data_IF_587916100425
#
_entry.id   IF_587916100425
#
_cell.length_a   1.000
_cell.length_b   1.000
_cell.length_c   1.000
_cell.angle_alpha   90.00
_cell.angle_beta   90.00
_cell.angle_gamma   90.00
#
_symmetry.space_group_name_H-M   'P 1'
#
loop_
_entity.id
_entity.type
_entity.pdbx_description
1 polymer ?
#
# COMPACT_ATOMS: atom_id res chain seq x y z
N UNK A 1 -15.36 -8.80 24.63
CA UNK A 1 -15.40 -9.95 24.83
C UNK A 1 -15.03 -10.63 26.07
N UNK A 2 -14.06 -9.73 27.11
CA UNK A 2 -13.86 -10.02 27.99
C UNK A 2 -14.80 -9.80 29.18
N UNK A 3 -15.47 -8.78 29.20
CA UNK A 3 -16.51 -8.62 30.11
C UNK A 3 -18.03 -9.28 29.83
N UNK A 4 -18.06 -10.53 28.70
CA UNK A 4 -18.89 -11.16 28.38
C UNK A 4 -18.65 -12.55 29.15
N UNK A 5 -17.04 -12.83 29.00
CA UNK A 5 -16.48 -13.92 29.95
C UNK A 5 -16.84 -13.53 30.90
N UNK A 6 -16.40 -12.55 31.90
CA UNK A 6 -16.43 -12.70 33.19
C UNK A 6 -18.16 -12.57 33.96
N UNK A 7 -19.19 -11.95 32.75
CA UNK A 7 -20.28 -12.12 33.50
C UNK A 7 -20.34 -13.56 32.74
N UNK A 8 -20.51 -14.27 32.16
CA UNK A 8 -21.09 -15.71 31.80
C UNK A 8 -20.19 -16.90 33.21
N UNK A 9 -19.06 -16.49 33.34
CA UNK A 9 -18.26 -17.27 34.74
C UNK A 9 -19.08 -17.00 36.04
N UNK A 10 -19.48 -15.88 36.09
CA UNK A 10 -20.48 -15.50 37.50
C UNK A 10 -21.40 -16.32 37.37
N UNK A 11 -21.72 -16.80 36.17
CA UNK A 11 -23.27 -17.51 36.60
C UNK A 11 -23.00 -19.32 35.67
N UNK A 12 -22.46 -19.02 35.74
CA UNK A 12 -21.64 -20.95 35.40
C UNK A 12 -22.15 -21.23 36.56
N UNK A 13 -22.61 -22.42 36.41
CA UNK A 13 -23.02 -24.20 37.46
C UNK A 13 -21.93 -25.07 37.55
N UNK A 14 -21.26 -25.47 37.30
CA UNK A 14 -20.66 -26.41 36.96
C UNK A 14 -19.20 -26.91 36.50
N UNK A 15 -17.75 -27.15 36.16
CA UNK A 15 -16.92 -27.10 35.48
C UNK A 15 -16.97 -26.86 33.71
N UNK A 16 -18.05 -27.83 33.19
CA UNK A 16 -18.12 -27.78 31.94
C UNK A 16 -18.53 -26.51 31.28
N UNK A 17 -19.81 -25.26 32.16
CA UNK A 17 -19.78 -24.59 31.71
C UNK A 17 -18.61 -23.50 32.11
N UNK A 18 -18.02 -23.35 32.41
CA UNK A 18 -16.43 -22.73 32.60
C UNK A 18 -15.52 -22.96 31.70
N UNK A 19 -15.36 -24.43 31.48
CA UNK A 19 -14.29 -24.87 29.95
C UNK A 19 -15.29 -23.97 28.64
N UNK A 20 -16.56 -24.10 28.57
CA UNK A 20 -17.24 -24.07 27.49
C UNK A 20 -17.30 -22.33 27.35
N UNK A 21 -17.76 -21.67 28.61
CA UNK A 21 -17.30 -20.31 28.48
C UNK A 21 -15.71 -19.37 28.16
N UNK A 22 -14.91 -20.27 28.40
CA UNK A 22 -13.50 -19.67 28.38
C UNK A 22 -12.94 -20.32 26.88
N UNK A 23 -13.30 -21.33 26.25
CA UNK A 23 -13.17 -21.83 24.88
C UNK A 23 -14.30 -20.89 24.24
N UNK A 24 -15.53 -20.82 24.15
CA UNK A 24 -15.82 -19.58 23.29
C UNK A 24 -15.48 -18.45 23.35
N UNK A 25 -14.65 -17.71 24.42
CA UNK A 25 -14.38 -16.18 24.43
C UNK A 25 -13.20 -16.79 23.86
N UNK A 26 -11.99 -17.66 23.84
CA UNK A 26 -10.62 -17.68 23.28
C UNK A 26 -11.33 -17.94 21.56
N UNK A 27 -11.97 -18.33 21.07
CA UNK A 27 -12.25 -18.80 19.59
C UNK A 27 -12.91 -17.27 19.22
N UNK A 28 -14.24 -16.59 20.01
CA UNK A 28 -14.13 -15.40 19.19
C UNK A 28 -13.39 -14.29 19.68
N UNK A 29 -12.21 -14.39 20.79
CA UNK A 29 -11.17 -13.11 20.41
C UNK A 29 -10.06 -13.60 18.85
N UNK A 30 -10.36 -14.57 18.80
CA UNK A 30 -9.26 -15.09 17.81
C UNK A 30 -9.89 -14.40 16.18
N UNK A 31 -10.84 -15.17 16.26
CA UNK A 31 -12.09 -14.82 15.09
C UNK A 31 -12.07 -13.02 15.08
N UNK A 32 -12.22 -12.48 15.93
CA UNK A 32 -12.68 -11.01 15.75
C UNK A 32 -10.92 -10.28 15.84
N UNK A 33 -9.91 -11.15 15.79
CA UNK A 33 -8.99 -10.87 15.51
C UNK A 33 -8.67 -10.72 14.25
N UNK A 34 -9.07 -11.31 13.19
CA UNK A 34 -8.68 -11.78 12.13
C UNK A 34 -7.63 -13.12 12.39
N UNK A 35 -7.33 -13.81 13.16
CA UNK A 35 -6.10 -14.88 13.40
C UNK A 35 -6.66 -16.52 13.02
N UNK A 36 -7.62 -16.53 12.37
CA UNK A 36 -8.61 -17.47 12.19
C UNK A 36 -8.65 -17.70 10.60
N UNK A 37 -8.06 -16.72 9.79
CA UNK A 37 -8.18 -16.31 8.43
C UNK A 37 -7.08 -16.48 7.66
N UNK A 38 -6.24 -17.32 7.32
CA UNK A 38 -4.64 -17.31 6.56
C UNK A 38 -4.42 -16.54 5.32
N UNK A 39 -5.64 -16.74 4.79
CA UNK A 39 -5.47 -15.31 3.55
C UNK A 39 -5.61 -13.97 3.76
N UNK A 40 -6.01 -13.38 4.95
CA UNK A 40 -6.24 -12.34 5.36
C UNK A 40 -5.03 -12.11 5.84
N UNK A 41 -4.62 -12.80 7.25
CA UNK A 41 -3.06 -12.71 7.37
C UNK A 41 -1.94 -12.76 6.79
N UNK A 42 -2.00 -13.61 5.87
CA UNK A 42 -1.01 -13.44 4.56
C UNK A 42 -1.25 -12.42 3.89
N UNK A 43 -2.26 -11.51 3.58
CA UNK A 43 -2.19 -9.96 3.16
C UNK A 43 -1.28 -8.89 3.74
N UNK A 44 -1.94 -8.80 5.12
CA UNK A 44 -1.70 -8.12 6.25
C UNK A 44 0.04 -8.30 6.35
N UNK A 45 0.43 -9.92 6.85
CA UNK A 45 2.17 -9.84 6.49
C UNK A 45 2.94 -9.21 5.60
N UNK A 46 2.03 -9.12 4.36
CA UNK A 46 2.72 -8.51 3.26
C UNK A 46 2.85 -7.10 3.54
N UNK A 47 1.61 -6.84 4.11
CA UNK A 47 1.57 -4.91 3.97
C UNK A 47 2.61 -4.58 5.26
N UNK A 48 2.60 -5.28 6.37
CA UNK A 48 3.70 -5.18 7.53
C UNK A 48 5.11 -5.26 7.01
N UNK A 49 5.25 -6.13 6.42
CA UNK A 49 6.94 -5.96 5.63
C UNK A 49 7.32 -4.99 4.82
N UNK A 50 6.26 -4.85 3.99
CA UNK A 50 6.50 -3.51 3.34
C UNK A 50 6.82 -2.09 4.07
N UNK A 51 5.84 -2.08 5.45
CA UNK A 51 6.31 -1.30 6.03
C UNK A 51 7.55 -0.86 6.58
N UNK A 52 7.89 -2.11 7.10
CA UNK A 52 10.04 -2.59 7.47
C UNK A 52 10.83 -2.47 6.66
N UNK A 53 10.46 -2.81 5.52
CA UNK A 53 11.01 -2.29 4.60
C UNK A 53 11.24 -0.99 4.48
N UNK A 54 10.18 -0.26 4.14
CA UNK A 54 10.16 1.01 4.10
C UNK A 54 10.95 1.57 5.16
N UNK A 55 10.58 1.74 6.64
CA UNK A 55 11.26 2.32 7.69
C UNK A 55 12.85 2.11 7.60
N UNK A 56 12.98 0.42 6.98
CA UNK A 56 14.44 0.50 7.15
C UNK A 56 15.39 1.31 6.03
N UNK A 57 14.28 1.50 4.83
CA UNK A 57 15.06 2.70 4.04
C UNK A 57 15.23 3.71 4.48
N UNK A 58 14.16 4.70 4.90
CA UNK A 58 14.15 5.74 5.15
C UNK A 58 15.18 5.95 6.46
N UNK A 59 15.45 4.78 7.36
CA UNK A 59 16.47 5.23 8.23
C UNK A 59 17.72 4.95 7.49
N UNK A 60 17.87 4.23 6.41
CA UNK A 60 19.38 4.77 5.68
C UNK A 60 19.37 6.32 5.29
N UNK A 61 18.42 6.12 4.52
CA UNK A 61 18.94 7.64 3.83
C UNK A 61 19.03 8.74 4.56
N UNK A 62 18.03 8.93 6.08
CA UNK A 62 18.42 9.73 6.91
C UNK A 62 20.01 9.73 7.12
N UNK A 63 20.50 8.81 7.62
CA UNK A 63 21.92 8.36 7.89
C UNK A 63 23.06 8.70 6.59
N UNK A 64 22.58 8.45 5.59
CA UNK A 64 23.51 8.74 4.74
C UNK A 64 23.57 10.36 4.38
N UNK A 65 22.74 11.14 4.32
CA UNK A 65 22.78 12.59 4.36
C UNK A 65 22.97 13.24 5.94
N UNK A 66 23.47 12.47 6.66
CA UNK A 66 23.85 13.24 8.22
C UNK A 66 25.38 12.85 7.62
N UNK A 67 25.63 11.91 7.28
CA UNK A 67 27.37 11.54 7.10
C UNK A 67 27.64 12.70 6.17
N UNK A 68 27.18 12.77 4.54
CA UNK A 68 27.48 13.84 3.98
C UNK A 68 27.58 15.41 4.27
N UNK A 69 26.92 15.52 5.14
CA UNK A 69 26.76 17.18 5.31
C UNK A 69 27.87 17.01 6.51
N UNK A 70 28.40 16.27 7.21
CA UNK A 70 29.30 16.21 8.12
C UNK A 70 30.33 16.56 7.69
N UNK A 71 31.02 15.56 6.45
CA UNK A 71 31.36 15.16 5.61
C UNK A 71 32.34 16.24 4.51
N UNK A 72 31.36 17.38 4.22
CA UNK A 72 31.12 17.85 3.53
C UNK A 72 32.01 20.12 4.11
N UNK A 73 31.79 19.49 5.79
CA UNK A 73 32.15 20.41 6.63
C UNK A 73 33.53 20.56 7.22
N UNK A 74 34.20 19.42 7.34
CA UNK A 74 35.38 19.33 7.20
C UNK A 74 36.55 19.74 6.25
N UNK A 75 36.52 20.03 5.16
CA UNK A 75 37.11 20.33 4.18
C UNK A 75 37.58 22.15 4.10
N UNK A 76 36.72 22.68 4.92
CA UNK A 76 36.82 24.31 4.93
C UNK A 76 37.49 24.78 5.49
N UNK A 77 38.11 24.42 6.97
CA UNK A 77 39.14 24.44 8.03
C UNK A 77 40.26 24.40 8.18
N UNK A 78 40.93 24.12 6.98
CA UNK A 78 42.66 24.22 7.21
C UNK A 78 43.62 24.51 6.33
N UNK A 79 43.16 25.86 5.63
CA UNK A 79 43.56 26.44 4.78
C UNK A 79 44.02 27.77 4.74
N UNK A 80 44.19 28.36 5.54
CA UNK A 80 44.84 29.37 5.69
C UNK A 80 46.62 29.66 5.76
N UNK A 81 46.81 29.62 4.43
CA UNK A 81 48.54 30.34 4.49
C UNK A 81 48.28 31.30 3.69
N UNK A 82 48.93 32.51 4.50
CA UNK A 82 49.14 33.73 3.62
C UNK A 82 50.22 33.96 2.50
N UNK A 83 50.06 33.72 1.37
CA UNK A 83 50.93 34.17 0.43
C UNK A 83 50.83 33.20 -1.07
N UNK A 84 50.06 33.76 -1.93
CA UNK A 84 50.08 33.24 -3.65
C UNK A 84 49.94 33.59 -4.61
N UNK A 85 50.51 33.43 -5.75
CA UNK A 85 50.35 34.81 -6.88
C UNK A 85 49.21 34.75 -7.40
N UNK A 86 48.88 35.65 -7.93
CA UNK A 86 47.55 36.13 -8.52
C UNK A 86 46.99 35.51 -9.75
N UNK A 87 47.74 34.48 -10.49
CA UNK A 87 47.29 33.45 -11.25
C UNK A 87 46.68 31.99 -10.58
N UNK A 88 47.28 31.78 -9.49
CA UNK A 88 46.50 30.86 -8.51
C UNK A 88 44.96 30.78 -8.14
N UNK A 89 44.64 31.91 -7.98
CA UNK A 89 43.47 32.74 -7.82
C UNK A 89 41.87 31.82 -8.83
N UNK A 90 42.42 32.10 -9.87
CA UNK A 90 41.46 31.93 -11.24
C UNK A 90 41.22 30.45 -11.35
N UNK A 91 42.49 29.20 -10.86
CA UNK A 91 42.64 27.99 -11.02
C UNK A 91 41.51 27.44 -10.14
N UNK A 92 41.65 28.08 -8.74
CA UNK A 92 41.24 27.88 -7.43
C UNK A 92 39.49 28.23 -7.50
N UNK A 93 39.21 28.90 -8.17
CA UNK A 93 37.90 29.25 -8.28
C UNK A 93 37.34 28.34 -9.20
N UNK A 94 37.93 28.60 -10.76
CA UNK A 94 37.15 27.49 -11.41
C UNK A 94 37.20 26.07 -10.70
N UNK A 95 38.02 25.78 -9.97
CA UNK A 95 38.15 24.25 -9.19
C UNK A 95 36.93 24.07 -8.15
N UNK A 96 36.91 24.90 -7.72
CA UNK A 96 35.57 24.95 -6.51
C UNK A 96 34.08 25.26 -7.19
N UNK A 97 34.33 26.06 -8.11
CA UNK A 97 32.69 25.93 -9.31
C UNK A 97 32.58 24.45 -9.78
N UNK A 98 33.79 24.08 -10.19
CA UNK A 98 33.86 22.41 -11.15
C UNK A 98 33.46 21.82 -9.86
N UNK A 99 33.86 21.52 -8.45
CA UNK A 99 33.78 20.69 -7.43
C UNK A 99 31.87 20.97 -6.81
N UNK A 100 31.54 22.12 -7.00
CA UNK A 100 30.27 22.44 -6.68
C UNK A 100 29.16 22.05 -7.29
N UNK A 101 29.41 21.75 -8.92
CA UNK A 101 28.41 21.49 -10.08
C UNK A 101 28.73 19.77 -9.88
N UNK A 102 29.60 19.19 -9.84
CA UNK A 102 29.67 17.68 -9.20
C UNK A 102 28.75 17.16 -8.45
N UNK A 103 29.15 17.55 -7.06
CA UNK A 103 28.48 17.21 -5.84
C UNK A 103 26.91 18.54 -5.84
N UNK A 104 26.51 18.97 -6.90
CA UNK A 104 25.42 19.74 -7.08
C UNK A 104 24.26 18.13 -8.14
N UNK A 105 25.42 18.11 -8.97
CA UNK A 105 24.87 16.74 -9.79
C UNK A 105 24.73 16.01 -8.92
N UNK A 106 25.80 15.19 -8.22
CA UNK A 106 25.34 13.83 -7.26
C UNK A 106 24.13 13.87 -6.21
N UNK A 107 24.02 14.74 -5.60
CA UNK A 107 23.06 15.25 -4.94
C UNK A 107 21.71 15.29 -5.01
N UNK A 108 21.64 15.92 -6.71
CA UNK A 108 20.06 16.03 -7.11
C UNK A 108 19.65 14.15 -7.77
N UNK A 109 20.93 13.69 -7.97
CA UNK A 109 20.75 12.24 -8.33
C UNK A 109 20.18 11.32 -7.96
N UNK A 110 20.74 11.57 -6.12
CA UNK A 110 20.46 10.66 -5.04
C UNK A 110 18.96 11.15 -4.46
N UNK A 111 18.15 12.38 -5.00
CA UNK A 111 17.22 12.50 -4.52
C UNK A 111 16.04 12.41 -5.35
N UNK A 112 16.48 12.56 -6.61
CA UNK A 112 15.61 11.37 -7.69
C UNK A 112 15.31 9.88 -7.89
N UNK A 113 16.62 9.45 -7.42
CA UNK A 113 16.65 7.97 -6.94
C UNK A 113 15.89 7.66 -5.83
N UNK A 114 15.91 8.29 -4.55
CA UNK A 114 15.17 8.10 -3.41
C UNK A 114 13.65 8.12 -3.73
N UNK A 115 13.18 9.83 -3.93
CA UNK A 115 11.99 9.78 -4.72
C UNK A 115 11.11 8.46 -5.54
N UNK A 116 11.95 7.89 -6.62
CA UNK A 116 11.61 6.75 -7.06
C UNK A 116 11.09 5.62 -6.21
N UNK A 117 12.07 5.49 -5.01
CA UNK A 117 11.97 4.65 -4.17
C UNK A 117 10.46 4.89 -3.33
N UNK A 118 10.49 5.70 -3.05
CA UNK A 118 9.23 6.25 -2.27
C UNK A 118 8.23 5.86 -3.17
N UNK A 119 8.19 6.22 -4.63
CA UNK A 119 7.05 6.30 -5.62
C UNK A 119 6.89 4.70 -5.67
N UNK A 120 7.61 3.46 -5.48
CA UNK A 120 7.61 2.43 -5.52
C UNK A 120 6.88 1.67 -3.89
N UNK A 121 7.81 2.40 -2.81
CA UNK A 121 7.08 1.73 -1.71
C UNK A 121 5.04 2.06 -1.92
N UNK A 122 5.32 3.28 -2.07
CA UNK A 122 3.36 3.80 -2.13
C UNK A 122 2.60 3.55 -3.09
N UNK A 123 3.31 3.01 -3.91
CA UNK A 123 2.50 2.13 -5.57
C UNK A 123 2.34 0.73 -4.50
N UNK A 124 3.16 -0.06 -3.82
CA UNK A 124 2.98 -1.40 -3.35
C UNK A 124 2.26 -1.37 -1.77
N UNK A 125 2.48 -0.20 -1.35
CA UNK A 125 1.81 -0.12 0.00
C UNK A 125 0.15 -0.22 -0.67
N UNK A 126 -0.45 0.71 -1.00
CA UNK A 126 -1.74 1.03 -1.93
C UNK A 126 -2.10 0.20 -2.21
N UNK A 127 -1.14 -1.00 -3.53
CA UNK A 127 -1.56 -2.30 -3.79
C UNK A 127 -2.05 -3.06 -2.57
N UNK A 128 -1.46 -3.76 -1.90
CA UNK A 128 -1.64 -3.91 -0.54
C UNK A 128 -2.75 -3.84 0.39
N UNK A 129 -2.72 -2.76 0.81
CA UNK A 129 -4.12 -1.49 1.29
C UNK A 129 -5.23 -2.27 0.56
N UNK A 130 -5.40 -2.10 -0.56
CA UNK A 130 -6.64 -2.25 -1.13
C UNK A 130 -7.04 -3.66 -1.50
N UNK A 131 -5.93 -4.25 -1.71
CA UNK A 131 -6.35 -6.08 -1.32
C UNK A 131 -6.99 -6.57 -0.53
N UNK A 132 -6.48 -5.85 1.24
CA UNK A 132 -6.58 -6.10 2.33
C UNK A 132 -8.26 -5.71 1.98
N UNK A 133 -8.43 -4.53 2.27
CA UNK A 133 -10.05 -3.90 1.93
C UNK A 133 -11.19 -4.99 1.21
N UNK A 134 -10.48 -5.17 0.06
CA UNK A 134 -11.61 -5.94 -0.58
C UNK A 134 -11.29 -7.28 -0.24
N UNK A 135 -10.43 -8.31 0.12
CA UNK A 135 -10.87 -9.43 0.76
C UNK A 135 -11.64 -9.33 2.27
N UNK A 136 -10.98 -8.26 3.16
CA UNK A 136 -12.39 -7.82 4.27
C UNK A 136 -13.95 -7.58 4.18
N UNK A 137 -14.10 -7.19 2.81
CA UNK A 137 -15.40 -6.63 2.29
C UNK A 137 -15.90 -8.14 1.72
N UNK A 138 -15.44 -8.89 0.91
CA UNK A 138 -16.09 -10.08 0.72
C UNK A 138 -15.98 -11.16 1.44
N UNK A 139 -15.23 -11.02 2.84
CA UNK A 139 -15.76 -11.88 4.46
C UNK A 139 -16.70 -11.12 5.20
N UNK A 140 -17.13 -9.79 5.11
CA UNK A 140 -17.98 -8.92 5.72
C UNK A 140 -19.25 -9.49 5.10
N UNK A 141 -19.17 -9.86 3.86
CA UNK A 141 -20.61 -10.73 3.39
C UNK A 141 -20.75 -11.56 3.27
N UNK A 142 -20.13 -12.73 3.17
CA UNK A 142 -20.20 -13.94 3.04
C UNK A 142 -20.44 -14.59 4.18
N UNK A 143 -20.10 -14.02 5.57
CA UNK A 143 -19.92 -14.91 7.11
C UNK A 143 -20.73 -13.91 8.13
N UNK A 144 -21.44 -13.28 7.81
CA UNK A 144 -22.17 -12.23 8.69
C UNK A 144 -21.39 -11.53 9.62
N UNK A 145 -20.39 -11.79 9.57
CA UNK A 145 -19.27 -10.79 10.68
C UNK A 145 -18.74 -9.59 10.11
N UNK A 146 -20.23 -9.08 11.35
CA UNK A 146 -20.54 -7.52 11.53
C UNK A 146 -18.96 -6.97 12.16
N UNK A 147 -18.15 -7.98 12.53
CA UNK A 147 -16.67 -7.37 12.84
C UNK A 147 -16.05 -6.50 11.90
N UNK A 148 -15.85 -7.46 10.69
CA UNK A 148 -15.37 -6.81 9.52
C UNK A 148 -15.61 -6.09 9.11
N UNK A 149 -17.29 -5.59 8.81
CA UNK A 149 -17.70 -4.19 8.04
C UNK A 149 -17.20 -3.31 9.24
N UNK A 150 -17.01 -3.07 10.47
CA UNK A 150 -16.51 -2.74 11.68
C UNK A 150 -15.23 -2.15 11.18
N UNK A 151 -14.65 -3.04 11.12
CA UNK A 151 -12.88 -2.96 10.48
C UNK A 151 -12.94 -1.78 9.53
N UNK A 152 -13.69 -2.42 8.53
CA UNK A 152 -13.39 -1.91 6.85
C UNK A 152 -13.43 -0.27 7.32
N UNK A 153 -14.84 0.04 8.05
CA UNK A 153 -15.37 1.81 8.85
C UNK A 153 -14.52 2.14 9.82
N UNK A 154 -12.80 2.13 10.28
CA UNK A 154 -12.28 2.34 10.80
C UNK A 154 -10.52 2.61 9.62
N UNK A 155 -10.69 1.88 9.06
CA UNK A 155 -9.14 1.58 8.14
C UNK A 155 -9.72 2.57 6.91
N UNK A 156 -11.19 3.07 6.84
CA UNK A 156 -11.53 3.79 5.47
C UNK A 156 -12.93 5.00 6.03
N UNK A 157 -12.86 5.91 7.01
CA UNK A 157 -13.50 5.93 7.93
C UNK A 157 -13.44 7.47 7.18
N UNK A 158 -13.12 7.98 6.46
CA UNK A 158 -13.44 9.24 5.02
C UNK A 158 -14.05 8.75 3.55
N UNK A 159 -13.88 6.92 3.40
CA UNK A 159 -14.34 6.80 2.64
C UNK A 159 -12.71 7.06 0.97
N UNK A 160 -11.64 7.36 1.65
CA UNK A 160 -10.75 7.61 0.33
C UNK A 160 -10.33 6.28 -0.31
N UNK A 161 -10.27 5.34 0.60
CA UNK A 161 -9.79 4.11 -0.16
C UNK A 161 -11.23 3.40 -1.01
N UNK A 162 -12.32 3.54 -0.63
CA UNK A 162 -13.44 3.02 -0.95
C UNK A 162 -13.39 4.07 -2.64
N UNK A 163 -13.64 4.94 -2.42
CA UNK A 163 -13.35 5.59 -4.02
C UNK A 163 -12.70 5.25 -5.02
N UNK A 164 -11.34 5.08 -4.11
CA UNK A 164 -10.04 4.61 -5.45
C UNK A 164 -10.18 2.85 -5.42
N UNK A 165 -11.22 2.38 -5.12
CA UNK A 165 -11.42 0.90 -5.46
C UNK A 165 -12.56 0.89 -6.30
N UNK A 166 -13.45 1.84 -6.52
CA UNK A 166 -15.15 1.91 -7.40
C UNK A 166 -14.13 2.42 -9.06
N UNK A 167 -13.39 3.37 -8.63
CA UNK A 167 -12.38 3.95 -9.85
C UNK A 167 -11.52 2.44 -10.37
N UNK A 168 -10.96 1.59 -9.65
CA UNK A 168 -10.01 0.51 -10.20
C UNK A 168 -11.19 -0.63 -10.81
N UNK A 169 -12.45 -0.52 -10.14
CA UNK A 169 -13.71 -1.55 -10.63
C UNK A 169 -14.10 -1.26 -11.98
N UNK A 170 -14.25 -0.17 -12.17
CA UNK A 170 -15.04 1.30 -13.13
C UNK A 170 -13.86 0.35 -14.84
N UNK A 171 -12.57 1.09 -14.45
CA UNK A 171 -11.91 0.97 -15.12
C UNK A 171 -11.46 -0.37 -15.71
N UNK A 172 -11.32 -1.52 -15.22
CA UNK A 172 -11.30 -2.92 -15.49
C UNK A 172 -12.65 -3.42 -16.36
N UNK A 173 -13.82 -2.78 -15.93
CA UNK A 173 -15.00 -3.27 -16.29
C UNK A 173 -14.76 -2.71 -18.05
N UNK A 174 -14.45 -1.58 -17.80
CA UNK A 174 -14.45 -0.47 -19.78
C UNK A 174 -13.41 -1.61 -20.22
N UNK A 175 -12.51 -1.74 -19.64
CA UNK A 175 -10.99 -2.50 -20.39
C UNK A 175 -11.98 -3.63 -20.93
N UNK A 176 -13.05 -4.65 -20.30
CA UNK A 176 -13.42 -6.55 -21.10
C UNK A 176 -14.52 -5.99 -21.68
N UNK A 177 -14.88 -4.77 -22.45
CA UNK A 177 -15.34 -4.76 -23.64
C UNK A 177 -14.53 -5.23 -24.75
N UNK A 178 -14.64 -6.11 -25.68
CA UNK A 178 -13.86 -6.11 -27.08
C UNK A 178 -15.17 -5.50 -27.90
N UNK A 179 -14.16 -4.23 -28.50
CA UNK A 179 -15.31 -3.87 -29.58
C UNK A 179 -14.83 -4.95 -31.19
N UNK A 180 -15.60 -6.07 -31.13
CA UNK A 180 -16.10 -6.82 -32.08
C UNK A 180 -16.74 -6.16 -33.60
N UNK A 181 -16.41 -5.61 -34.05
CA UNK A 181 -17.09 -5.43 -35.27
C UNK A 181 -17.75 -6.57 -36.18
N UNK A 182 -19.35 -6.79 -35.57
CA UNK A 182 -20.03 -7.90 -36.35
C UNK A 182 -20.07 -7.68 -37.59
N UNK A 183 -19.61 -8.63 -38.85
CA UNK A 183 -20.05 -8.25 -40.35
C UNK A 183 -21.69 -8.99 -40.17
N UNK A 184 -22.00 -7.47 -40.54
CA UNK A 184 -23.32 -8.04 -40.94
C UNK A 184 -23.57 -8.88 -41.89
N UNK A 185 -23.98 -10.16 -41.69
CA UNK A 185 -24.30 -11.05 -43.11
C UNK A 185 -25.90 -10.86 -43.73
N UNK A 186 -26.09 -10.78 -44.98
CA UNK A 186 -27.18 -10.27 -45.76
C UNK A 186 -28.37 -11.24 -45.32
N UNK A 187 -29.78 -10.18 -45.34
CA UNK A 187 -30.65 -10.61 -44.60
C UNK A 187 -31.13 -12.18 -45.43
N UNK A 188 -31.64 -12.83 -44.68
CA UNK A 188 -32.88 -14.34 -45.21
C UNK A 188 -34.04 -13.64 -45.83
N UNK A 189 -34.76 -13.92 -46.98
CA UNK A 189 -35.89 -13.95 -47.66
C UNK A 189 -37.06 -14.80 -46.61
N UNK A 190 -38.08 -13.59 -46.17
CA UNK A 190 -39.38 -14.39 -45.21
C UNK A 190 -39.73 -15.22 -46.09
N UNK A 191 -41.09 -16.59 -45.53
CA UNK A 191 -41.68 -17.18 -46.47
C UNK A 191 -42.75 -16.86 -46.69
N UNK A 192 -43.19 -16.81 -47.75
CA UNK A 192 -44.54 -16.47 -48.53
C UNK A 192 -45.39 -17.76 -47.98
N UNK A 193 -46.72 -17.25 -47.12
CA UNK A 193 -47.63 -18.01 -46.93
C UNK A 193 -48.43 -17.80 -48.52
N UNK A 194 -48.72 -19.40 -48.91
CA UNK A 194 -50.02 -19.42 -49.81
C UNK A 194 -51.13 -19.62 -49.19
N UNK A 195 -52.39 -18.72 -49.85
CA UNK A 195 -53.19 -18.73 -49.74
C UNK A 195 -53.86 -19.63 -50.44
N UNK A 196 -54.66 -20.67 -49.80
CA UNK A 196 -55.52 -21.81 -50.95
C UNK A 196 -57.06 -21.23 -50.68
N UNK A 197 -57.37 -21.10 -51.81
CA UNK A 197 -59.17 -21.07 -52.03
C UNK A 197 -59.72 -22.20 -52.26
N UNK A 198 -60.93 -22.35 -51.51
CA UNK A 198 -61.99 -23.24 -51.80
C UNK A 198 -63.11 -23.43 -50.76
#
# INVERSE_FOLDING_TARGET
TWHILEKNLKSASNIDDVLGHHTGFLDTCLKDCMLTNPELLKVFSKLMSVCVMFTNCMQKFTQSMKLDSELGGQTLEHGTIPGLPAGAEERVRKELTRKHLVEHADATQLVSGFEATINKFDKNFSAHLLDLLARLSIYSTSDCEHGMASVISRLDFNGFYTERLERLSAERSQKVVPQVPVPRGPPVPAPRVAVTAQ
#
